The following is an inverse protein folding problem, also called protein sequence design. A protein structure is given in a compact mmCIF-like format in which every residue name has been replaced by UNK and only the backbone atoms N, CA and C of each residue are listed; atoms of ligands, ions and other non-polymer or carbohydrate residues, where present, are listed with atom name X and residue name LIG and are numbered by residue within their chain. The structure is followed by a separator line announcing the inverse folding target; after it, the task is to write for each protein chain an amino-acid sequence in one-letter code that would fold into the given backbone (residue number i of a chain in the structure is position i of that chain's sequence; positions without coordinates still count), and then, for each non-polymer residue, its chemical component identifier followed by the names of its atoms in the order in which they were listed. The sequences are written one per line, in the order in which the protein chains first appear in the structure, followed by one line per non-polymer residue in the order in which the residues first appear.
data_IF_442880709964
#
_entry.id   IF_442880709964
#
_cell.length_a   1.000
_cell.length_b   1.000
_cell.length_c   1.000
_cell.angle_alpha   90.00
_cell.angle_beta   90.00
_cell.angle_gamma   90.00
#
_symmetry.space_group_name_H-M   'P 1'
#
loop_
_entity.id
_entity.type
_entity.pdbx_description
1 polymer ?
#
# COMPACT_ATOMS: atom_id res chain seq x y z
N UNK A 1 21.50 -1.08 61.96
CA UNK A 1 20.26 -0.09 62.72
C UNK A 1 18.83 -0.60 62.04
N UNK A 2 17.66 -0.80 63.24
CA UNK A 2 16.54 -1.49 63.28
C UNK A 2 15.32 -1.00 62.98
N UNK A 3 13.98 -1.89 63.00
CA UNK A 3 12.53 -1.71 62.23
C UNK A 3 12.55 -2.32 60.56
N UNK A 4 12.21 -3.28 60.73
CA UNK A 4 10.88 -3.94 61.33
C UNK A 4 9.52 -3.01 61.28
N UNK A 5 8.80 -3.87 59.92
CA UNK A 5 7.00 -3.98 60.44
C UNK A 5 6.72 -5.19 59.85
N UNK A 6 6.38 -6.16 60.43
CA UNK A 6 5.25 -6.88 60.61
C UNK A 6 4.26 -7.18 60.83
N UNK A 7 3.19 -7.62 60.42
CA UNK A 7 1.81 -8.12 60.74
C UNK A 7 1.07 -8.89 59.68
N UNK A 8 1.03 -10.22 59.18
CA UNK A 8 0.48 -10.58 60.35
C UNK A 8 -1.11 -11.12 60.15
N UNK A 9 -2.35 -12.14 59.50
CA UNK A 9 -2.25 -13.35 59.41
C UNK A 9 -3.22 -14.10 58.58
N UNK A 10 -3.02 -15.29 58.04
CA UNK A 10 -4.27 -16.42 58.11
C UNK A 10 -5.32 -16.59 57.38
N UNK A 11 -5.56 -17.60 56.62
CA UNK A 11 -6.70 -18.69 56.12
C UNK A 11 -7.51 -19.49 57.19
N UNK A 12 -8.34 -19.49 57.04
CA UNK A 12 -8.67 -20.81 56.25
C UNK A 12 -10.52 -21.21 55.58
N UNK A 13 -10.51 -21.75 54.58
CA UNK A 13 -11.61 -22.70 54.29
C UNK A 13 -13.06 -22.40 54.55
N UNK A 14 -14.08 -23.00 53.97
CA UNK A 14 -15.50 -23.34 54.43
C UNK A 14 -16.26 -22.38 53.93
N UNK A 15 -17.45 -22.81 53.70
CA UNK A 15 -18.98 -23.04 53.11
C UNK A 15 -19.57 -22.95 52.06
N UNK A 16 -19.56 -23.45 50.93
CA UNK A 16 -21.00 -23.82 49.84
C UNK A 16 -21.85 -24.91 50.92
N UNK A 17 -23.02 -24.47 50.92
CA UNK A 17 -23.75 -24.30 49.58
C UNK A 17 -25.09 -23.83 49.76
N UNK A 18 -25.73 -23.59 48.25
CA UNK A 18 -27.27 -23.68 47.98
C UNK A 18 -27.43 -23.09 46.44
N UNK A 19 -27.78 -23.64 46.02
CA UNK A 19 -28.67 -23.86 44.29
C UNK A 19 -29.73 -22.54 44.55
N UNK A 20 -29.91 -21.64 43.59
CA UNK A 20 -31.10 -21.31 42.83
C UNK A 20 -30.62 -21.13 40.94
N UNK A 21 -31.74 -22.06 40.83
CA UNK A 21 -31.51 -22.59 39.94
C UNK A 21 -32.87 -21.23 39.15
N UNK A 22 -32.68 -20.77 38.36
CA UNK A 22 -33.61 -19.91 37.37
C UNK A 22 -33.00 -19.59 36.01
N UNK A 23 -33.00 -20.28 34.91
CA UNK A 23 -33.12 -20.31 33.55
C UNK A 23 -32.89 -19.28 32.62
N UNK A 24 -32.03 -19.20 31.73
CA UNK A 24 -32.46 -18.52 30.67
C UNK A 24 -31.83 -17.23 30.41
N UNK A 25 -30.27 -17.19 29.66
CA UNK A 25 -30.69 -16.42 28.62
C UNK A 25 -29.47 -16.94 28.23
N UNK A 26 -28.82 -17.40 26.73
CA UNK A 26 -27.53 -17.61 25.82
C UNK A 26 -27.58 -16.28 25.63
N UNK A 27 -26.25 -15.57 25.55
CA UNK A 27 -25.94 -14.69 25.13
C UNK A 27 -24.67 -15.06 24.79
N UNK A 28 -24.55 -16.24 23.46
CA UNK A 28 -23.23 -16.78 22.88
C UNK A 28 -23.08 -15.04 22.47
N UNK A 29 -22.00 -14.14 22.73
CA UNK A 29 -21.19 -13.13 22.09
C UNK A 29 -20.52 -13.50 21.31
N UNK A 30 -21.40 -14.03 20.24
CA UNK A 30 -20.75 -14.40 18.76
C UNK A 30 -19.89 -13.27 18.45
N UNK A 31 -19.05 -13.00 18.35
CA UNK A 31 -18.01 -12.44 17.89
C UNK A 31 -18.00 -10.91 16.65
N UNK A 32 -17.40 -9.73 16.65
CA UNK A 32 -16.18 -9.70 16.02
C UNK A 32 -14.78 -9.13 16.59
N UNK A 33 -13.99 -10.04 17.52
CA UNK A 33 -13.01 -8.61 17.62
C UNK A 33 -11.83 -9.28 16.16
N UNK A 34 -11.51 -8.25 15.71
CA UNK A 34 -10.31 -8.63 14.59
C UNK A 34 -11.01 -8.94 12.92
N UNK A 35 -11.86 -7.71 12.65
CA UNK A 35 -11.58 -7.26 10.98
C UNK A 35 -10.92 -5.89 10.78
N UNK A 36 -9.90 -6.62 11.43
CA UNK A 36 -8.16 -5.57 10.58
C UNK A 36 -7.59 -6.61 9.46
N UNK A 37 -7.55 -5.93 8.18
CA UNK A 37 -6.69 -6.33 7.62
C UNK A 37 -7.22 -7.60 6.94
N UNK A 38 -8.34 -7.65 6.32
CA UNK A 38 -8.78 -8.51 5.45
C UNK A 38 -9.23 -7.83 4.25
N UNK A 39 -7.97 -7.31 3.50
CA UNK A 39 -8.09 -7.03 2.13
C UNK A 39 -8.79 -8.01 0.98
N UNK A 40 -9.93 -7.83 1.00
CA UNK A 40 -10.42 -9.25 -0.28
C UNK A 40 -8.98 -9.69 -1.07
N UNK A 41 -9.10 -11.16 -1.30
CA UNK A 41 -7.94 -11.50 -2.09
C UNK A 41 -8.44 -10.60 -3.80
N UNK A 42 -9.87 -10.44 -4.28
CA UNK A 42 -10.04 -9.95 -5.56
C UNK A 42 -9.70 -8.55 -5.42
N UNK A 43 -9.77 -7.90 -4.33
CA UNK A 43 -8.89 -5.89 -4.55
C UNK A 43 -7.90 -5.79 -4.21
N UNK A 44 -6.87 -7.12 -3.70
CA UNK A 44 -5.70 -7.29 -4.07
C UNK A 44 -5.26 -7.26 -5.53
N UNK A 45 -5.87 -8.62 -5.90
CA UNK A 45 -5.19 -8.62 -7.32
C UNK A 45 -5.80 -7.85 -8.26
N UNK A 46 -6.71 -6.84 -8.08
CA UNK A 46 -7.77 -5.55 -8.86
C UNK A 46 -6.52 -4.75 -8.48
N UNK A 47 -5.89 -4.81 -7.95
CA UNK A 47 -4.84 -3.28 -7.23
C UNK A 47 -3.84 -3.51 -8.23
N UNK A 48 -3.30 -4.65 -7.28
CA UNK A 48 -1.89 -5.19 -8.78
C UNK A 48 -2.33 -5.27 -10.32
N UNK A 49 -3.44 -5.99 -10.87
CA UNK A 49 -3.64 -5.91 -12.39
C UNK A 49 -3.86 -4.16 -12.75
N UNK A 50 -4.15 -3.36 -12.16
CA UNK A 50 -4.25 -1.98 -12.01
C UNK A 50 -2.86 -1.43 -11.94
N UNK A 51 -1.87 -1.28 -11.12
CA UNK A 51 -0.59 -1.33 -11.08
C UNK A 51 0.26 -1.63 -12.41
N UNK A 52 0.06 -3.20 -12.68
CA UNK A 52 0.77 -3.40 -13.67
C UNK A 52 0.72 -2.79 -15.12
N UNK A 53 -0.81 -2.51 -15.45
CA UNK A 53 -0.97 -1.58 -16.55
C UNK A 53 -0.81 -0.17 -16.69
N UNK A 54 -1.09 0.74 -15.13
CA UNK A 54 -0.46 1.29 -15.09
C UNK A 54 1.55 1.51 -15.48
N UNK A 55 2.30 0.75 -15.01
CA UNK A 55 3.36 0.72 -15.57
C UNK A 55 3.68 0.17 -17.04
N UNK A 56 2.61 -0.61 -17.69
CA UNK A 56 2.85 -0.86 -18.94
C UNK A 56 2.62 0.76 -20.01
N UNK A 57 1.29 1.33 -19.60
CA UNK A 57 1.30 2.45 -20.38
C UNK A 57 2.29 3.68 -20.14
N UNK A 58 2.76 3.32 -18.64
CA UNK A 58 4.39 4.29 -18.53
C UNK A 58 5.40 4.20 -19.27
N UNK A 59 5.68 2.87 -19.57
CA UNK A 59 6.62 2.42 -20.63
C UNK A 59 6.26 2.72 -21.86
N UNK A 60 4.95 2.17 -22.69
CA UNK A 60 4.57 2.88 -23.90
C UNK A 60 5.04 4.75 -24.13
N UNK A 61 4.40 5.16 -22.65
CA UNK A 61 4.88 6.24 -23.50
C UNK A 61 6.00 7.01 -23.32
N UNK A 62 7.23 6.12 -22.26
CA UNK A 62 8.49 6.39 -22.64
C UNK A 62 9.00 6.36 -23.56
N UNK A 63 8.53 5.14 -24.42
CA UNK A 63 9.13 4.83 -25.82
C UNK A 63 8.41 6.11 -26.91
N UNK A 64 7.28 6.16 -26.78
CA UNK A 64 6.77 7.28 -27.36
C UNK A 64 7.78 8.78 -27.33
N UNK A 65 8.18 9.31 -26.16
CA UNK A 65 8.78 10.29 -25.87
C UNK A 65 10.21 9.94 -26.23
N UNK A 66 11.04 9.02 -26.29
CA UNK A 66 12.38 8.80 -26.99
C UNK A 66 13.51 9.04 -25.94
N UNK A 67 14.65 9.23 -26.79
CA UNK A 67 15.89 10.09 -25.51
C UNK A 67 15.21 11.92 -26.43
N UNK A 68 15.25 12.07 -26.15
CA UNK A 68 14.84 14.20 -26.47
C UNK A 68 16.15 14.90 -25.56
N UNK A 69 16.50 14.51 -24.77
CA UNK A 69 17.12 14.84 -23.50
C UNK A 69 18.66 15.81 -24.48
N UNK A 70 19.08 14.66 -25.41
CA UNK A 70 20.40 15.65 -25.70
C UNK A 70 20.08 16.60 -27.21
N UNK A 71 18.68 15.97 -27.70
CA UNK A 71 18.41 17.27 -28.22
C UNK A 71 18.05 18.27 -28.11
N UNK A 72 17.02 18.61 -26.47
CA UNK A 72 16.79 19.58 -26.03
C UNK A 72 17.94 20.71 -25.31
N UNK A 73 19.62 19.99 -25.48
CA UNK A 73 20.09 20.36 -24.52
C UNK A 73 21.07 21.15 -26.03
N UNK A 74 21.60 20.45 -26.88
CA UNK A 74 21.57 21.05 -28.16
C UNK A 74 20.65 22.50 -29.36
N UNK A 75 19.58 22.37 -28.58
CA UNK A 75 18.85 23.62 -28.87
C UNK A 75 18.45 24.85 -28.18
N UNK A 76 19.11 24.35 -27.03
CA UNK A 76 19.15 25.45 -25.61
C UNK A 76 20.15 25.67 -25.84
N UNK A 77 21.73 25.48 -26.65
CA UNK A 77 22.98 25.73 -26.65
C UNK A 77 23.28 26.23 -28.32
N UNK A 78 21.78 26.82 -28.86
CA UNK A 78 22.07 27.38 -30.04
C UNK A 78 21.81 26.78 -31.18
N UNK A 79 22.22 25.15 -31.30
CA UNK A 79 22.34 24.85 -32.24
C UNK A 79 20.88 24.50 -33.44
N UNK A 80 21.00 24.66 -34.44
CA UNK A 80 19.88 24.77 -35.50
C UNK A 80 19.68 23.20 -35.73
N UNK A 81 18.64 22.41 -35.01
CA UNK A 81 18.32 21.30 -35.23
C UNK A 81 17.36 21.15 -36.60
N UNK A 82 17.71 20.04 -37.45
CA UNK A 82 16.98 19.88 -38.66
C UNK A 82 16.60 18.43 -39.10
N UNK A 83 15.38 18.68 -40.51
CA UNK A 83 14.94 17.17 -40.59
C UNK A 83 14.78 16.15 -39.18
N UNK A 84 15.03 15.45 -39.15
CA UNK A 84 14.66 13.97 -38.53
C UNK A 84 14.68 14.31 -37.03
N UNK A 85 15.75 14.87 -36.38
CA UNK A 85 15.98 15.30 -35.15
C UNK A 85 14.85 16.38 -34.74
N UNK A 86 14.59 17.05 -35.35
CA UNK A 86 13.17 18.18 -35.03
C UNK A 86 12.09 17.20 -35.18
N UNK A 87 12.09 16.82 -35.75
CA UNK A 87 10.45 16.07 -35.48
C UNK A 87 10.31 14.73 -34.60
N UNK A 88 11.59 14.35 -34.46
CA UNK A 88 11.81 13.40 -33.17
C UNK A 88 11.11 14.27 -31.62
N UNK A 89 12.15 15.76 -32.24
CA UNK A 89 11.82 16.68 -31.01
C UNK A 89 10.61 17.09 -30.59
N UNK A 90 9.92 17.44 -31.46
CA UNK A 90 8.41 17.72 -31.45
C UNK A 90 7.87 16.61 -30.83
N UNK A 91 7.98 15.75 -31.22
CA UNK A 91 7.30 14.48 -31.05
C UNK A 91 7.37 13.84 -29.41
N UNK A 92 8.84 13.95 -29.16
CA UNK A 92 8.62 13.74 -27.87
C UNK A 92 8.66 14.81 -26.50
N UNK A 93 8.45 16.07 -27.18
CA UNK A 93 8.03 16.96 -26.46
C UNK A 93 6.61 17.04 -25.92
N UNK A 94 5.89 16.92 -26.73
CA UNK A 94 4.28 16.81 -27.22
C UNK A 94 3.80 15.49 -25.92
N UNK A 95 4.62 14.08 -26.30
CA UNK A 95 4.86 13.55 -25.36
C UNK A 95 4.95 13.45 -23.92
N UNK A 96 5.85 14.30 -23.78
CA UNK A 96 6.31 14.79 -21.93
C UNK A 96 4.63 15.05 -21.08
N UNK A 97 4.05 15.57 -22.01
CA UNK A 97 2.55 16.33 -21.33
C UNK A 97 1.90 14.90 -20.53
N UNK A 98 1.75 13.82 -22.04
CA UNK A 98 1.67 12.50 -21.56
C UNK A 98 2.37 11.98 -20.36
N UNK A 99 3.29 11.69 -20.85
CA UNK A 99 4.40 11.37 -19.74
C UNK A 99 4.02 11.13 -18.32
N UNK A 100 3.87 12.87 -17.86
CA UNK A 100 3.58 13.58 -16.79
C UNK A 100 2.42 12.87 -16.14
N UNK A 101 1.00 12.81 -16.95
CA UNK A 101 0.06 12.44 -16.82
C UNK A 101 0.02 10.85 -16.11
N UNK A 102 0.46 10.13 -16.97
CA UNK A 102 0.67 8.56 -17.03
C UNK A 102 1.36 8.46 -15.55
N UNK A 103 2.75 8.81 -15.30
CA UNK A 103 3.14 9.28 -14.54
C UNK A 103 2.99 9.33 -13.33
N UNK A 104 1.93 10.22 -12.68
CA UNK A 104 0.98 10.20 -11.79
C UNK A 104 0.00 9.45 -11.57
N UNK A 105 -0.71 9.02 -12.42
CA UNK A 105 -1.56 7.40 -12.57
C UNK A 105 -0.70 6.15 -11.92
N UNK A 106 0.50 6.30 -12.81
CA UNK A 106 1.08 5.17 -12.10
C UNK A 106 1.49 5.50 -10.43
N UNK A 107 1.83 6.67 -10.02
CA UNK A 107 2.05 6.84 -8.68
C UNK A 107 0.84 6.20 -7.65
N UNK A 108 -0.12 7.27 -8.19
CA UNK A 108 -1.95 6.70 -7.26
C UNK A 108 -2.08 5.27 -7.42
N UNK A 109 -1.55 4.55 -8.41
CA UNK A 109 -1.52 3.02 -8.71
C UNK A 109 -1.02 2.28 -7.73
N UNK A 110 0.61 2.95 -7.56
CA UNK A 110 1.50 2.37 -6.74
C UNK A 110 1.10 2.31 -5.45
N UNK A 111 0.39 3.61 -4.99
CA UNK A 111 -0.13 3.88 -3.49
C UNK A 111 -1.36 2.92 -2.73
N UNK A 112 -2.05 2.54 -4.01
CA UNK A 112 -3.18 1.64 -3.71
C UNK A 112 -2.65 0.12 -3.47
N UNK A 113 -1.74 0.41 -4.44
CA UNK A 113 -1.19 -0.93 -4.04
C UNK A 113 0.03 -1.77 -3.32
N UNK A 114 0.18 -0.69 -2.43
CA UNK A 114 1.58 -1.04 -1.62
C UNK A 114 1.05 -2.19 -0.66
N UNK A 115 -0.55 -2.16 0.09
CA UNK A 115 -0.95 -3.35 0.82
C UNK A 115 -0.42 -4.54 0.18
N UNK A 116 -1.09 -4.83 -1.07
CA UNK A 116 -0.95 -6.04 -1.59
C UNK A 116 0.50 -5.92 -1.94
N UNK A 117 1.28 -5.37 -2.16
CA UNK A 117 2.66 -5.62 -2.31
C UNK A 117 3.54 -6.53 -1.19
N UNK A 118 2.99 -5.17 0.33
CA UNK A 118 3.68 -5.66 1.43
C UNK A 118 3.32 -7.32 1.81
N UNK A 119 1.84 -7.75 1.46
CA UNK A 119 1.32 -9.46 1.45
C UNK A 119 2.35 -10.21 0.88
N UNK A 120 2.66 -9.61 -0.98
CA UNK A 120 3.08 -10.52 -1.45
C UNK A 120 4.79 -10.69 -0.91
N UNK A 121 5.01 -10.06 -0.52
CA UNK A 121 6.35 -9.67 0.14
C UNK A 121 6.61 -10.64 1.56
N UNK A 122 5.76 -10.86 2.13
CA UNK A 122 5.00 -11.77 3.11
C UNK A 122 5.17 -13.31 2.91
N UNK A 123 4.31 -13.34 1.45
CA UNK A 123 4.37 -15.04 1.24
C UNK A 123 5.82 -15.20 0.84
N UNK A 124 6.36 -14.50 -0.33
CA UNK A 124 7.70 -14.72 -0.77
C UNK A 124 9.13 -14.89 0.24
N UNK A 125 8.76 -14.60 1.38
CA UNK A 125 9.52 -14.97 2.37
C UNK A 125 9.82 -16.62 2.87
#
# INVERSE_FOLDING_TARGET
MAKTNAAKSETPVEESPAVADNEETTTVEDTPQAAEDSQDIDEILNSLKALLSAVEKLQKVRQEVGDIKPLVVRMLDGELLVGEELEQLKSGVNGLLKLVRVYSDHQAALTKAQPARNLLDEILK
#
